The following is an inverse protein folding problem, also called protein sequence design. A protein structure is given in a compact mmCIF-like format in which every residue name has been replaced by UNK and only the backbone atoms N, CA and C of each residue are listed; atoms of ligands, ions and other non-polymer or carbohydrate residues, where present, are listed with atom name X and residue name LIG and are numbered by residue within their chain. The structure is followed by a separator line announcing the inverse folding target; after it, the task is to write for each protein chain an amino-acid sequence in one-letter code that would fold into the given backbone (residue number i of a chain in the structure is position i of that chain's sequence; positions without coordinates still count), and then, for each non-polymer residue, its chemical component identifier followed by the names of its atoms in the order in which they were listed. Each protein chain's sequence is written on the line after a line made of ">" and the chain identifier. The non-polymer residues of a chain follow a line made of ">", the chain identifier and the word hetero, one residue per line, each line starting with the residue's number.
data_IF_876305838158
#
_entry.id   IF_876305838158
#
_cell.length_a   1.000
_cell.length_b   1.000
_cell.length_c   1.000
_cell.angle_alpha   90.00
_cell.angle_beta   90.00
_cell.angle_gamma   90.00
#
_symmetry.space_group_name_H-M   'P 1'
#
loop_
_entity.id
_entity.type
_entity.pdbx_description
1 polymer ?
#
# COMPACT_ATOMS: atom_id res chain seq x y z
N UNK A 1 16.52 38.82 -38.61
CA UNK A 1 15.83 37.53 -38.81
C UNK A 1 16.75 36.54 -38.42
N UNK A 2 16.58 36.04 -36.85
CA UNK A 2 16.49 34.71 -37.09
C UNK A 2 16.15 33.91 -36.11
N UNK A 3 15.14 33.31 -35.89
CA UNK A 3 14.13 33.01 -34.88
C UNK A 3 14.47 31.20 -34.26
N UNK A 4 15.64 31.66 -33.16
CA UNK A 4 15.37 29.82 -32.67
C UNK A 4 14.49 29.49 -31.56
N UNK A 5 13.53 28.64 -32.06
CA UNK A 5 12.25 27.94 -31.51
C UNK A 5 13.10 26.68 -30.84
N UNK A 6 13.32 26.49 -29.71
CA UNK A 6 13.71 25.37 -29.34
C UNK A 6 12.60 24.58 -28.79
N UNK A 7 12.65 23.17 -29.96
CA UNK A 7 11.21 22.61 -29.70
C UNK A 7 11.82 21.50 -28.73
N UNK A 8 10.18 21.13 -27.78
CA UNK A 8 10.06 20.45 -26.81
C UNK A 8 10.28 18.91 -27.29
N UNK A 9 10.98 17.74 -26.73
CA UNK A 9 10.86 16.48 -27.32
C UNK A 9 9.55 15.95 -26.69
N UNK A 10 8.23 15.18 -27.72
CA UNK A 10 7.40 14.43 -27.46
C UNK A 10 7.74 13.12 -27.18
N UNK A 11 7.11 13.00 -25.90
CA UNK A 11 6.74 11.46 -24.92
C UNK A 11 5.71 10.88 -25.55
N UNK A 12 6.01 10.24 -26.21
CA UNK A 12 5.15 9.12 -26.72
C UNK A 12 5.56 7.55 -26.72
N UNK A 13 5.03 6.58 -25.49
CA UNK A 13 5.26 5.13 -25.37
C UNK A 13 4.84 4.72 -24.28
N UNK A 14 3.69 4.39 -23.49
CA UNK A 14 3.87 3.38 -21.92
C UNK A 14 4.47 2.33 -22.37
N UNK A 15 5.41 1.89 -21.60
CA UNK A 15 6.03 1.08 -21.05
C UNK A 15 4.52 -0.15 -20.94
N UNK A 16 4.81 -1.41 -21.24
CA UNK A 16 3.78 -2.66 -20.86
C UNK A 16 4.37 -2.52 -19.51
N UNK A 17 3.79 -2.74 -18.12
CA UNK A 17 3.50 -3.06 -16.75
C UNK A 17 3.32 -4.53 -17.00
N UNK A 18 4.13 -5.51 -16.70
CA UNK A 18 3.56 -6.84 -16.26
C UNK A 18 3.30 -6.99 -14.75
N UNK A 19 2.18 -7.70 -14.50
CA UNK A 19 1.74 -7.98 -13.25
C UNK A 19 2.53 -9.41 -12.75
N UNK A 20 2.89 -9.52 -11.33
CA UNK A 20 3.80 -10.24 -10.61
C UNK A 20 3.30 -11.50 -10.42
N UNK A 21 2.34 -12.30 -11.23
CA UNK A 21 1.77 -13.52 -10.58
C UNK A 21 1.88 -14.60 -12.37
N UNK A 22 2.82 -15.21 -12.54
CA UNK A 22 3.40 -16.48 -12.53
C UNK A 22 2.85 -17.82 -12.03
N UNK A 23 1.87 -18.59 -12.21
CA UNK A 23 2.19 -19.75 -12.17
C UNK A 23 2.59 -20.78 -12.60
N UNK A 24 4.02 -21.47 -11.76
CA UNK A 24 5.05 -22.06 -12.98
C UNK A 24 4.47 -23.46 -13.61
N UNK A 25 5.77 -23.62 -14.42
CA UNK A 25 5.50 -24.81 -15.00
C UNK A 25 4.92 -26.80 -14.56
N UNK A 26 5.06 -27.16 -15.37
CA UNK A 26 5.15 -28.42 -15.64
C UNK A 26 5.10 -29.34 -16.73
N UNK A 27 6.45 -29.75 -17.25
CA UNK A 27 7.07 -30.52 -18.43
C UNK A 27 6.47 -31.86 -18.05
N UNK A 28 5.77 -32.84 -19.16
CA UNK A 28 5.81 -33.70 -18.93
C UNK A 28 5.20 -34.18 -20.63
N UNK A 29 6.30 -34.86 -21.10
CA UNK A 29 6.67 -35.15 -22.49
C UNK A 29 6.41 -36.92 -22.73
N UNK A 30 5.36 -36.85 -23.53
CA UNK A 30 5.44 -38.10 -24.44
C UNK A 30 4.55 -39.44 -24.48
N UNK A 31 3.45 -39.46 -24.80
CA UNK A 31 3.07 -40.42 -26.11
C UNK A 31 1.63 -40.80 -26.11
N UNK A 32 1.28 -40.88 -27.33
CA UNK A 32 -0.04 -40.96 -28.37
C UNK A 32 -0.11 -42.26 -28.45
N UNK A 33 -1.68 -42.66 -28.26
CA UNK A 33 -1.95 -43.62 -29.29
C UNK A 33 -3.51 -43.35 -29.87
N UNK A 34 -3.99 -44.26 -30.97
CA UNK A 34 -4.55 -43.41 -31.85
C UNK A 34 -6.07 -43.71 -31.88
N UNK A 35 -6.73 -42.55 -32.18
CA UNK A 35 -8.25 -42.09 -32.21
C UNK A 35 -9.30 -43.31 -32.43
N UNK A 36 -10.28 -43.35 -31.64
CA UNK A 36 -11.81 -44.13 -32.28
C UNK A 36 -12.81 -43.63 -31.89
N UNK A 37 -13.65 -42.99 -32.18
CA UNK A 37 -15.00 -41.84 -32.20
C UNK A 37 -16.26 -42.67 -31.33
N UNK A 38 -16.32 -41.33 -30.40
CA UNK A 38 -17.67 -41.41 -29.64
C UNK A 38 -18.07 -40.32 -29.29
N UNK A 39 -19.19 -39.83 -28.92
CA UNK A 39 -19.59 -38.71 -28.68
C UNK A 39 -19.11 -37.91 -27.57
N UNK A 40 -18.61 -36.66 -27.11
CA UNK A 40 -18.30 -36.34 -26.12
C UNK A 40 -18.84 -34.47 -26.17
N UNK A 41 -19.39 -34.16 -24.81
CA UNK A 41 -20.25 -33.20 -24.75
C UNK A 41 -19.38 -31.90 -24.99
N UNK A 42 -19.97 -30.62 -25.67
CA UNK A 42 -19.35 -29.35 -25.30
C UNK A 42 -18.11 -29.27 -24.75
N UNK A 43 -17.35 -28.69 -25.68
CA UNK A 43 -15.78 -28.24 -25.29
C UNK A 43 -16.49 -26.79 -24.64
N UNK A 44 -15.63 -27.25 -23.46
CA UNK A 44 -15.68 -26.05 -22.16
C UNK A 44 -14.43 -25.33 -22.74
N UNK A 45 -14.85 -24.40 -23.31
CA UNK A 45 -13.62 -23.31 -24.09
C UNK A 45 -13.03 -22.84 -22.71
N UNK A 46 -11.74 -22.75 -23.33
CA UNK A 46 -11.01 -22.47 -22.64
C UNK A 46 -11.12 -21.30 -21.49
N UNK A 47 -11.53 -21.09 -20.53
CA UNK A 47 -11.80 -19.53 -20.01
C UNK A 47 -10.34 -18.53 -20.18
N UNK A 48 -11.07 -17.54 -20.94
CA UNK A 48 -9.45 -16.43 -21.21
C UNK A 48 -9.85 -15.98 -19.52
N UNK A 49 -8.54 -15.88 -19.01
CA UNK A 49 -8.69 -15.55 -17.88
C UNK A 49 -8.81 -13.77 -17.70
N UNK A 50 -9.54 -12.99 -16.91
CA UNK A 50 -9.70 -11.56 -16.73
C UNK A 50 -8.28 -10.89 -16.80
N UNK A 51 -8.15 -10.18 -17.67
CA UNK A 51 -6.80 -9.32 -18.03
C UNK A 51 -6.70 -8.26 -17.04
N UNK A 52 -8.08 -7.69 -16.23
CA UNK A 52 -8.07 -6.51 -15.69
C UNK A 52 -8.79 -6.91 -14.13
N UNK A 53 -8.43 -5.76 -12.90
CA UNK A 53 -9.37 -6.06 -11.53
C UNK A 53 -11.29 -5.89 -12.17
N UNK A 54 -11.48 -5.30 -12.80
CA UNK A 54 -12.72 -4.52 -13.41
C UNK A 54 -13.54 -5.84 -14.20
N UNK A 55 -12.65 -6.66 -15.22
CA UNK A 55 -13.54 -7.84 -15.75
C UNK A 55 -13.55 -9.14 -14.96
N UNK A 56 -12.58 -8.92 -13.50
CA UNK A 56 -12.51 -9.99 -13.05
C UNK A 56 -13.97 -9.70 -11.82
N UNK A 57 -13.84 -8.27 -11.50
CA UNK A 57 -14.81 -8.00 -10.78
C UNK A 57 -15.82 -8.11 -11.55
N UNK A 58 -16.58 -8.14 -12.84
CA UNK A 58 -17.90 -8.28 -13.87
C UNK A 58 -17.85 -9.93 -13.83
N UNK A 59 -16.92 -10.39 -13.85
CA UNK A 59 -16.96 -11.71 -13.89
C UNK A 59 -17.81 -12.56 -12.46
N UNK A 60 -16.65 -12.39 -11.22
CA UNK A 60 -17.57 -12.23 -9.91
C UNK A 60 -18.69 -12.11 -9.52
N UNK A 61 -19.14 -10.82 -9.90
CA UNK A 61 -20.82 -10.38 -10.29
C UNK A 61 -21.58 -11.13 -11.31
N UNK A 62 -20.79 -12.13 -12.03
CA UNK A 62 -21.86 -12.84 -12.68
C UNK A 62 -22.18 -14.83 -12.06
N UNK A 63 -20.57 -14.80 -11.30
CA UNK A 63 -20.93 -15.97 -10.80
C UNK A 63 -21.95 -15.90 -9.14
N UNK A 64 -22.92 -16.75 -8.70
CA UNK A 64 -23.62 -17.01 -7.57
C UNK A 64 -23.11 -17.30 -6.91
N UNK A 65 -22.20 -18.51 -6.95
CA UNK A 65 -21.57 -19.36 -5.87
C UNK A 65 -20.47 -18.64 -5.78
N UNK A 66 -19.41 -17.69 -6.24
CA UNK A 66 -18.63 -17.21 -5.67
C UNK A 66 -18.81 -15.91 -4.57
N UNK A 67 -20.12 -14.97 -5.08
CA UNK A 67 -20.36 -14.17 -4.30
C UNK A 67 -21.07 -14.89 -3.13
N UNK A 68 -21.77 -15.93 -3.04
CA UNK A 68 -22.21 -16.73 -1.96
C UNK A 68 -20.91 -16.99 -1.33
N UNK A 69 -20.25 -17.32 -1.43
CA UNK A 69 -18.50 -17.53 -0.55
C UNK A 69 -18.06 -16.60 -0.11
N UNK A 70 -17.61 -15.24 -0.94
CA UNK A 70 -17.88 -14.12 -0.47
C UNK A 70 -18.21 -13.22 0.95
N UNK A 71 -19.45 -13.80 0.64
CA UNK A 71 -20.38 -13.08 1.63
C UNK A 71 -20.37 -14.10 2.70
N UNK A 72 -20.18 -15.46 2.68
CA UNK A 72 -19.75 -16.21 3.74
C UNK A 72 -18.63 -15.88 4.66
N UNK A 73 -18.11 -15.28 3.71
CA UNK A 73 -16.38 -15.46 4.08
C UNK A 73 -16.69 -13.41 5.08
N UNK A 74 -17.19 -12.44 4.61
CA UNK A 74 -17.86 -11.61 5.67
C UNK A 74 -18.10 -11.79 6.78
N UNK A 75 -19.45 -12.25 6.20
CA UNK A 75 -20.59 -12.66 7.73
C UNK A 75 -19.55 -13.19 9.04
N UNK A 76 -19.16 -14.41 8.57
CA UNK A 76 -18.26 -15.24 9.40
C UNK A 76 -16.31 -14.63 9.59
N UNK A 77 -16.65 -13.71 9.52
CA UNK A 77 -15.27 -13.06 9.84
C UNK A 77 -13.71 -13.87 9.08
N UNK A 78 -14.31 -14.50 7.88
CA UNK A 78 -13.31 -15.36 7.55
C UNK A 78 -12.03 -14.80 7.04
N UNK A 79 -10.45 -15.08 7.12
CA UNK A 79 -9.73 -14.18 6.16
C UNK A 79 -8.97 -13.26 7.27
N UNK A 80 -8.29 -12.75 6.34
CA UNK A 80 -7.89 -11.44 6.92
C UNK A 80 -8.67 -9.95 6.84
N UNK A 81 -8.54 -8.98 7.47
CA UNK A 81 -9.04 -7.68 7.37
C UNK A 81 -9.23 -7.81 5.57
N UNK A 82 -7.71 -7.10 5.20
CA UNK A 82 -7.67 -6.65 3.92
C UNK A 82 -8.80 -7.80 2.53
N UNK A 83 -8.16 -8.60 2.98
CA UNK A 83 -9.30 -10.04 2.14
C UNK A 83 -10.61 -9.63 2.22
N UNK A 84 -11.09 -9.17 3.72
CA UNK A 84 -12.65 -9.12 3.54
C UNK A 84 -12.77 -8.25 3.28
N UNK A 85 -11.79 -6.79 3.15
CA UNK A 85 -12.28 -5.62 2.60
C UNK A 85 -12.11 -5.26 1.03
N UNK A 86 -11.78 -6.32 0.45
CA UNK A 86 -11.56 -6.90 -1.34
C UNK A 86 -13.28 -7.59 -1.27
N UNK A 87 -13.56 -8.60 -0.67
CA UNK A 87 -14.87 -9.12 -0.74
C UNK A 87 -16.21 -8.21 -0.60
N UNK A 88 -16.07 -7.44 0.50
CA UNK A 88 -16.78 -6.71 0.82
C UNK A 88 -17.02 -5.10 -0.65
N UNK A 89 -16.11 -4.82 -0.93
CA UNK A 89 -15.80 -4.00 -2.43
C UNK A 89 -16.81 -4.85 -4.00
N UNK A 90 -16.54 -6.09 -3.96
CA UNK A 90 -17.85 -7.01 -4.48
C UNK A 90 -18.80 -7.01 -4.31
N UNK A 91 -18.71 -7.36 -3.23
CA UNK A 91 -20.63 -7.30 -2.40
C UNK A 91 -21.36 -6.27 -2.71
N UNK A 92 -20.69 -5.03 -2.13
CA UNK A 92 -21.14 -3.66 -2.06
C UNK A 92 -21.50 -3.41 -4.09
N UNK A 93 -20.26 -3.61 -4.76
CA UNK A 93 -20.64 -3.50 -6.15
C UNK A 93 -21.78 -4.31 -6.79
N UNK A 94 -22.41 -5.51 -6.30
CA UNK A 94 -23.15 -6.80 -6.54
C UNK A 94 -24.82 -6.19 -6.38
N UNK A 95 -24.60 -5.21 -5.06
CA UNK A 95 -25.58 -4.88 -4.41
C UNK A 95 -26.21 -5.98 -3.19
N UNK A 96 -25.22 -6.98 -3.09
CA UNK A 96 -25.39 -8.30 -2.01
C UNK A 96 -25.10 -7.82 -0.71
N UNK A 97 -24.27 -6.32 0.05
CA UNK A 97 -23.82 -6.18 1.02
C UNK A 97 -24.15 -4.92 0.88
N UNK A 98 -25.01 -4.66 2.35
CA UNK A 98 -25.85 -3.51 2.66
C UNK A 98 -24.56 -2.56 3.52
N UNK A 99 -24.77 -1.22 3.74
CA UNK A 99 -24.19 -0.78 4.01
C UNK A 99 -24.22 -0.59 5.73
N UNK A 100 -25.14 -1.31 6.39
CA UNK A 100 -24.92 -1.44 7.87
C UNK A 100 -23.77 -2.75 8.27
N UNK A 101 -23.64 -3.54 7.49
CA UNK A 101 -23.45 -5.39 7.84
C UNK A 101 -21.39 -4.40 7.17
N UNK A 102 -20.94 -3.88 6.34
CA UNK A 102 -19.77 -2.76 6.14
C UNK A 102 -20.06 -2.19 7.36
N UNK A 103 -20.39 -1.45 8.03
CA UNK A 103 -20.09 -0.95 9.15
C UNK A 103 -19.37 -1.72 10.32
N UNK A 104 -20.51 -2.57 10.19
CA UNK A 104 -20.15 -3.49 11.51
C UNK A 104 -18.82 -4.28 11.43
N UNK A 105 -18.70 -4.16 10.08
CA UNK A 105 -17.38 -5.20 9.94
C UNK A 105 -15.83 -4.03 10.38
N UNK A 106 -16.31 -2.83 9.91
CA UNK A 106 -15.21 -1.55 10.48
C UNK A 106 -15.27 -1.78 11.84
N UNK A 107 -16.60 -0.90 12.40
CA UNK A 107 -15.97 -1.09 14.10
C UNK A 107 -15.44 -2.48 14.50
N UNK A 108 -14.92 -3.65 13.96
CA UNK A 108 -14.50 -4.48 14.45
C UNK A 108 -12.86 -4.28 14.59
N UNK A 109 -12.52 -3.37 13.73
CA UNK A 109 -10.92 -3.17 13.82
C UNK A 109 -10.96 -1.41 13.92
N UNK A 110 -12.03 -0.79 14.78
CA UNK A 110 -12.07 0.48 15.15
C UNK A 110 -11.64 2.15 14.30
N UNK A 111 -12.28 1.34 13.33
CA UNK A 111 -12.71 1.91 11.96
C UNK A 111 -13.94 2.42 11.58
N UNK A 112 -14.06 3.25 10.79
CA UNK A 112 -15.84 3.70 10.01
C UNK A 112 -15.40 3.05 8.47
N UNK A 113 -16.25 2.74 8.33
CA UNK A 113 -16.53 2.06 7.13
C UNK A 113 -15.49 2.70 5.62
N UNK A 114 -15.36 3.96 5.44
CA UNK A 114 -15.14 5.08 4.79
C UNK A 114 -13.70 4.68 5.21
N UNK A 115 -12.65 4.79 5.97
CA UNK A 115 -11.51 4.64 6.47
C UNK A 115 -10.74 3.28 6.41
N UNK A 116 -12.12 2.00 6.84
CA UNK A 116 -11.63 0.81 6.40
C UNK A 116 -11.21 0.63 4.88
N UNK A 117 -11.98 1.20 4.17
CA UNK A 117 -11.97 1.13 2.63
C UNK A 117 -10.51 1.35 1.88
N UNK A 118 -10.44 2.71 2.46
CA UNK A 118 -9.00 3.43 2.25
C UNK A 118 -8.12 2.98 3.02
N UNK A 119 -8.53 2.23 4.00
CA UNK A 119 -6.76 1.59 4.65
C UNK A 119 -6.54 0.20 3.95
N UNK A 120 -7.63 -0.80 3.44
CA UNK A 120 -7.61 -1.57 1.66
C UNK A 120 -6.79 -1.22 0.79
N UNK A 121 -7.28 0.41 0.25
CA UNK A 121 -6.79 0.75 -0.83
C UNK A 121 -5.03 0.82 -0.96
N UNK A 122 -5.12 1.31 0.45
CA UNK A 122 -3.57 1.52 0.41
C UNK A 122 -2.44 0.26 0.76
N UNK A 123 -3.20 -0.70 1.49
CA UNK A 123 -2.71 -2.21 1.67
C UNK A 123 -2.55 -2.86 0.47
N UNK A 124 -3.62 -2.32 -0.64
CA UNK A 124 -3.61 -2.33 -1.97
C UNK A 124 -2.71 -2.13 -2.71
N UNK A 125 -2.17 -1.32 -2.28
CA UNK A 125 -0.68 -0.46 -2.80
C UNK A 125 0.21 -0.96 -2.64
N UNK A 126 0.57 -1.15 -2.12
CA UNK A 126 2.07 -2.26 -1.64
C UNK A 126 2.80 -3.45 -2.16
N UNK A 127 2.15 -3.09 -3.20
CA UNK A 127 2.24 -4.71 -4.13
C UNK A 127 3.56 -4.80 -4.39
N UNK A 128 4.83 -4.13 -4.30
CA UNK A 128 5.99 -4.28 -4.28
C UNK A 128 7.01 -4.52 -3.01
N UNK A 129 6.42 -4.72 -1.71
CA UNK A 129 6.66 -4.96 -0.57
C UNK A 129 7.31 -6.56 -0.37
N UNK A 130 8.29 -7.02 0.31
CA UNK A 130 8.17 -8.47 1.06
C UNK A 130 6.94 -8.75 1.53
N UNK A 131 6.68 -9.71 1.38
CA UNK A 131 5.42 -10.30 1.77
C UNK A 131 5.34 -10.56 3.73
N UNK A 132 6.70 -10.82 4.41
CA UNK A 132 6.95 -10.79 5.53
C UNK A 132 6.78 -9.40 5.92
N UNK A 133 7.48 -8.12 5.52
CA UNK A 133 6.61 -6.67 6.03
C UNK A 133 4.85 -6.88 5.84
N UNK A 134 4.46 -7.28 4.57
CA UNK A 134 3.25 -7.21 4.53
C UNK A 134 2.28 -7.66 5.54
N UNK A 135 2.91 -8.97 6.20
CA UNK A 135 2.14 -9.75 6.64
C UNK A 135 1.80 -9.03 8.32
N UNK A 136 2.83 -8.31 8.46
CA UNK A 136 2.68 -7.06 10.08
C UNK A 136 1.76 -6.47 9.95
N UNK A 137 1.13 -5.95 8.68
CA UNK A 137 -0.10 -5.27 8.56
C UNK A 137 -1.55 -6.06 9.16
N UNK A 138 -1.10 -7.13 9.12
CA UNK A 138 -2.55 -7.79 8.83
C UNK A 138 -3.79 -8.42 9.77
N UNK A 139 -2.83 -7.71 11.61
CA UNK A 139 -3.26 -7.61 12.39
C UNK A 139 -4.76 -6.23 12.96
N UNK A 140 -4.92 -6.95 14.23
CA UNK A 140 -6.37 -5.41 14.53
C UNK A 140 -6.12 -4.07 14.30
N UNK A 141 -4.92 -3.79 14.16
CA UNK A 141 -3.65 -2.17 14.05
C UNK A 141 -3.51 -2.72 13.26
N UNK A 142 -3.40 -2.96 12.02
CA UNK A 142 -2.98 -2.55 10.71
C UNK A 142 -4.00 -1.97 10.22
N UNK A 143 -4.77 -1.87 9.57
CA UNK A 143 -6.41 -1.17 9.15
C UNK A 143 -5.99 0.32 9.55
N UNK A 144 -5.74 0.51 10.88
CA UNK A 144 -5.41 1.91 11.64
C UNK A 144 -4.47 2.53 11.29
N UNK A 145 -3.27 2.12 10.88
CA UNK A 145 -1.65 2.76 10.79
C UNK A 145 -1.79 2.52 9.84
N UNK A 146 -2.29 1.83 8.59
CA UNK A 146 -2.50 2.26 7.19
C UNK A 146 -3.03 3.26 7.09
N UNK A 147 -4.55 3.51 7.38
CA UNK A 147 -5.42 4.73 6.94
C UNK A 147 -3.97 6.00 7.24
N UNK A 148 -3.52 6.06 8.26
CA UNK A 148 -2.55 7.45 8.04
C UNK A 148 -1.32 7.71 7.09
N UNK A 149 -1.21 6.51 6.44
CA UNK A 149 -0.69 6.15 5.02
C UNK A 149 -1.46 7.19 3.65
N UNK A 150 -2.53 7.26 4.02
CA UNK A 150 -3.65 7.65 2.61
C UNK A 150 -3.07 8.98 1.94
N UNK A 151 -2.16 9.71 2.30
CA UNK A 151 -1.97 11.07 1.90
C UNK A 151 -0.49 11.02 1.45
N UNK A 152 -0.28 10.00 1.74
CA UNK A 152 1.10 9.72 1.17
C UNK A 152 1.08 8.88 -0.61
N UNK A 153 1.73 10.03 -1.17
CA UNK A 153 1.85 9.16 -2.72
C UNK A 153 2.39 7.66 -2.66
N UNK A 154 1.85 7.23 -3.89
CA UNK A 154 2.50 5.43 -4.18
C UNK A 154 3.64 5.14 -3.71
N UNK A 155 4.46 6.32 -4.20
CA UNK A 155 5.89 5.62 -4.49
C UNK A 155 7.01 6.22 -2.97
N UNK A 156 6.26 6.65 -1.71
CA UNK A 156 6.57 7.10 -0.64
C UNK A 156 5.73 5.65 0.23
N UNK A 157 4.67 5.41 -0.29
CA UNK A 157 3.85 4.32 0.62
C UNK A 157 4.32 2.64 1.26
N UNK A 158 5.33 2.42 0.54
CA UNK A 158 6.65 1.51 0.62
C UNK A 158 7.49 1.55 1.65
N UNK A 159 8.51 2.64 1.36
CA UNK A 159 9.68 3.01 2.10
C UNK A 159 9.18 3.47 3.65
N UNK A 160 7.85 4.05 3.86
CA UNK A 160 7.19 4.63 5.12
C UNK A 160 6.68 2.94 5.91
N UNK A 161 5.89 2.27 5.15
CA UNK A 161 5.85 1.27 5.51
C UNK A 161 6.96 0.27 6.21
N UNK A 162 7.78 0.63 5.68
CA UNK A 162 8.89 -0.75 5.64
C UNK A 162 9.79 0.08 7.17
N UNK A 163 9.87 1.15 7.03
CA UNK A 163 10.14 1.64 8.44
C UNK A 163 9.21 1.52 9.67
N UNK A 164 7.98 1.47 9.36
CA UNK A 164 6.76 1.73 10.64
C UNK A 164 7.19 0.22 11.19
N UNK A 165 7.84 -0.87 10.47
CA UNK A 165 7.69 -2.16 10.58
C UNK A 165 8.86 -2.01 10.85
N UNK A 166 9.62 -1.98 10.97
CA UNK A 166 11.51 -1.56 11.34
C UNK A 166 11.44 -1.34 12.76
N UNK A 167 10.46 -0.41 12.83
CA UNK A 167 10.74 0.72 14.08
C UNK A 167 9.46 -0.12 15.34
N UNK A 168 8.65 -0.84 14.82
CA UNK A 168 7.73 -1.13 15.67
C UNK A 168 6.71 0.29 15.66
N UNK A 169 6.49 0.63 14.99
CA UNK A 169 5.77 1.75 14.82
C UNK A 169 3.72 1.75 15.54
N UNK A 170 3.48 2.25 16.29
CA UNK A 170 2.39 2.44 16.56
C UNK A 170 1.43 3.65 15.69
N UNK A 171 0.10 3.50 15.82
CA UNK A 171 -0.96 4.73 15.03
C UNK A 171 0.08 5.96 15.14
N UNK A 172 0.15 6.68 16.43
CA UNK A 172 0.47 7.36 16.35
C UNK A 172 2.14 7.90 15.49
N UNK A 173 3.21 6.85 16.06
CA UNK A 173 4.15 6.84 15.00
C UNK A 173 4.18 7.12 13.71
N UNK A 174 3.32 6.04 13.33
CA UNK A 174 2.95 6.31 11.73
C UNK A 174 2.42 7.73 11.45
N UNK A 175 1.68 8.38 11.90
CA UNK A 175 0.65 9.66 11.69
C UNK A 175 2.12 10.59 12.16
N UNK A 176 2.62 10.42 12.81
CA UNK A 176 4.26 11.15 13.24
C UNK A 176 4.98 11.25 12.04
N UNK A 177 5.65 9.76 11.33
CA UNK A 177 6.29 9.74 10.34
C UNK A 177 5.63 10.40 9.00
N UNK A 178 4.66 10.14 9.07
CA UNK A 178 3.49 10.75 7.77
C UNK A 178 3.64 12.27 7.51
N UNK A 179 3.10 12.72 8.63
CA UNK A 179 3.26 14.09 8.91
C UNK A 179 4.91 14.72 8.24
N UNK A 180 5.93 13.92 8.92
CA UNK A 180 7.61 14.56 8.80
C UNK A 180 7.62 14.25 7.30
N UNK A 181 7.16 12.86 6.40
CA UNK A 181 7.40 13.41 4.92
C UNK A 181 6.78 14.26 4.14
N UNK A 182 5.67 14.41 4.51
CA UNK A 182 4.42 15.58 3.62
C UNK A 182 5.59 16.81 4.05
N UNK A 183 5.97 16.91 5.25
CA UNK A 183 6.37 18.27 5.53
C UNK A 183 7.98 18.21 4.73
N UNK A 184 8.50 17.67 4.72
CA UNK A 184 9.83 16.96 3.95
C UNK A 184 9.32 17.03 2.44
N UNK A 185 7.92 16.81 1.95
CA UNK A 185 7.40 17.53 0.50
C UNK A 185 7.80 19.07 0.52
N UNK A 186 6.87 19.68 0.92
CA UNK A 186 6.59 21.03 1.16
C UNK A 186 7.60 22.21 1.78
N UNK A 187 8.15 22.07 1.74
CA UNK A 187 9.28 22.92 2.30
C UNK A 187 11.27 22.64 2.33
N UNK A 188 11.06 22.93 0.95
CA UNK A 188 13.35 22.36 0.59
C UNK A 188 14.19 22.80 1.57
N UNK A 189 13.41 24.29 2.30
CA UNK A 189 14.46 25.26 3.06
C UNK A 189 15.29 24.05 4.16
N UNK A 190 16.38 24.30 4.08
CA UNK A 190 17.34 23.63 5.41
C UNK A 190 17.40 22.17 5.31
N UNK A 191 16.95 21.06 4.59
CA UNK A 191 17.02 20.00 4.25
C UNK A 191 18.69 19.69 3.38
N UNK A 192 19.48 20.27 3.59
CA UNK A 192 20.87 19.89 3.64
C UNK A 192 21.30 18.84 4.50
N UNK A 193 21.83 18.02 4.32
CA UNK A 193 22.21 16.67 5.07
C UNK A 193 21.21 15.97 5.08
N UNK A 194 20.02 15.86 5.06
CA UNK A 194 18.62 14.63 5.31
C UNK A 194 18.76 14.31 3.79
N UNK A 195 18.06 12.95 3.71
CA UNK A 195 17.57 12.70 2.54
C UNK A 195 16.20 12.08 2.67
N UNK A 196 15.79 12.07 1.63
CA UNK A 196 13.89 11.40 1.52
C UNK A 196 13.53 10.02 2.19
N UNK A 197 14.66 9.20 3.16
CA UNK A 197 14.09 8.23 3.69
C UNK A 197 13.61 8.70 5.11
N UNK A 198 12.49 7.43 5.40
CA UNK A 198 11.60 8.24 5.93
C UNK A 198 11.85 8.06 7.64
N UNK A 199 13.22 7.99 8.13
CA UNK A 199 13.88 8.31 8.90
C UNK A 199 14.63 9.63 8.86
N UNK A 200 15.46 9.82 7.94
CA UNK A 200 15.80 10.84 7.75
C UNK A 200 14.63 12.15 7.94
N UNK A 201 13.49 12.03 6.86
CA UNK A 201 12.60 12.78 7.01
C UNK A 201 11.94 13.47 8.29
N UNK A 202 11.58 12.36 9.17
CA UNK A 202 11.65 12.65 10.82
C UNK A 202 12.48 13.15 11.36
N UNK A 203 13.77 13.13 11.28
CA UNK A 203 15.11 13.23 11.98
C UNK A 203 14.67 15.01 11.32
N UNK A 204 14.72 15.60 10.07
CA UNK A 204 14.65 16.93 9.92
C UNK A 204 13.58 17.44 10.42
N UNK A 205 12.12 16.63 10.76
CA UNK A 205 11.59 17.46 11.48
C UNK A 205 11.50 17.75 12.70
N UNK A 206 11.76 17.04 13.70
CA UNK A 206 12.26 17.04 14.88
C UNK A 206 13.94 17.87 14.97
N UNK A 207 14.59 18.04 13.89
CA UNK A 207 15.76 19.12 14.03
C UNK A 207 15.05 20.51 13.89
N UNK A 208 14.50 20.72 12.92
CA UNK A 208 13.72 22.64 12.49
C UNK A 208 12.59 22.40 14.15
N UNK A 209 11.98 21.69 14.50
CA UNK A 209 11.27 21.89 16.01
C UNK A 209 12.16 22.36 16.82
N UNK A 210 13.43 21.19 16.94
CA UNK A 210 14.59 21.85 17.91
C UNK A 210 14.94 23.75 17.91
N UNK A 211 15.50 23.88 16.27
CA UNK A 211 15.72 25.07 15.92
C UNK A 211 14.98 26.27 16.31
N UNK A 212 13.40 26.07 16.49
CA UNK A 212 12.29 27.03 16.44
C UNK A 212 12.11 26.89 18.27
N UNK A 213 12.41 26.07 18.91
CA UNK A 213 12.02 25.92 20.67
C UNK A 213 13.29 26.72 21.26
N UNK A 214 12.35 27.78 22.52
CA UNK A 214 13.60 28.55 23.16
C UNK A 214 13.82 27.60 24.39
N UNK A 215 12.96 26.74 24.66
CA UNK A 215 13.40 26.06 25.95
C UNK A 215 14.15 25.38 25.79
N UNK A 216 15.91 25.18 26.71
CA UNK A 216 16.64 24.75 26.26
C UNK A 216 16.64 23.01 26.27
N UNK A 217 15.70 22.78 27.71
CA UNK A 217 15.44 21.59 27.64
C UNK A 217 14.68 20.75 26.57
N UNK A 218 13.32 21.46 26.11
CA UNK A 218 13.03 21.13 25.07
C UNK A 218 13.75 20.56 23.77
N UNK A 219 14.85 21.57 23.83
CA UNK A 219 15.38 21.80 22.44
C UNK A 219 16.43 20.51 22.39
N UNK A 220 16.93 19.86 23.91
CA UNK A 220 17.63 18.94 23.77
C UNK A 220 16.72 17.51 23.64
N UNK A 221 15.69 17.35 23.89
CA UNK A 221 14.99 16.81 23.55
C UNK A 221 14.67 16.17 22.03
N UNK A 222 14.03 17.53 21.45
CA UNK A 222 14.02 17.27 20.04
C UNK A 222 15.21 16.76 19.12
N UNK A 223 16.62 17.62 19.83
CA UNK A 223 17.82 16.36 19.11
C UNK A 223 18.23 15.45 19.32
N UNK A 224 17.78 15.31 20.57
CA UNK A 224 18.07 13.56 20.86
C UNK A 224 17.03 12.78 19.90
N UNK A 225 15.84 13.05 19.92
CA UNK A 225 14.54 12.47 18.99
C UNK A 225 15.25 12.80 17.54
N UNK A 226 15.73 13.74 16.91
CA UNK A 226 16.19 13.67 15.64
C UNK A 226 17.67 12.46 15.33
N UNK A 227 18.31 12.51 16.53
CA UNK A 227 19.61 11.75 16.40
C UNK A 227 19.11 10.16 16.40
N UNK A 228 18.06 9.74 16.94
CA UNK A 228 17.57 8.33 17.33
C UNK A 228 17.01 8.03 15.77
N UNK A 229 16.07 8.69 15.04
CA UNK A 229 15.80 8.48 13.66
C UNK A 229 16.06 8.91 12.69
N UNK A 230 17.82 9.29 12.68
CA UNK A 230 18.30 9.66 11.21
C UNK A 230 19.22 8.39 10.97
N UNK A 231 18.72 8.25 9.82
CA UNK A 231 19.23 7.03 8.87
C UNK A 231 20.80 6.72 8.07
N UNK A 232 20.48 7.97 7.72
CA UNK A 232 21.95 8.79 6.86
C UNK A 232 22.92 9.11 7.66
N UNK A 233 23.98 9.53 7.17
CA UNK A 233 25.70 9.73 8.21
C UNK A 233 25.35 11.26 7.92
N UNK A 234 24.85 11.39 6.80
CA UNK A 234 25.15 13.14 6.14
C UNK A 234 23.53 13.23 7.60
N UNK A 235 22.72 12.87 7.55
CA UNK A 235 21.94 13.52 8.14
C UNK A 235 22.07 13.48 10.31
N UNK A 236 22.93 12.08 10.67
CA UNK A 236 23.47 12.34 11.86
C UNK A 236 24.58 13.23 12.08
N UNK A 237 25.36 13.41 11.02
CA UNK A 237 26.29 14.73 11.73
C UNK A 237 25.63 15.87 11.40
N UNK A 238 24.67 16.25 10.52
CA UNK A 238 23.63 17.48 10.72
C UNK A 238 23.14 17.95 11.88
N UNK A 239 22.41 16.87 12.87
CA UNK A 239 21.76 16.68 13.84
C UNK A 239 22.89 16.87 15.08
N UNK A 240 24.03 16.10 15.10
CA UNK A 240 25.17 16.19 16.02
C UNK A 240 25.85 18.13 15.98
N UNK A 241 26.05 18.25 14.71
CA UNK A 241 26.47 19.59 14.97
C UNK A 241 25.55 20.74 15.38
N UNK A 242 24.03 20.28 16.03
CA UNK A 242 23.58 21.31 16.63
C UNK A 242 23.01 20.78 17.75
N UNK A 243 23.94 19.80 18.67
CA UNK A 243 23.83 18.87 19.77
C UNK A 243 24.42 19.95 20.65
#
# INVERSE_FOLDING_TARGET
>A
MDNNKRRLPTLDSPSPYKPPWTPGGFSAGGATPPVEDGASPAAASVEDEPKTEEEWLARVAQDAAKRKELLEQVRNQLGTWYERVRSMRILQKAGELSAEEVADEARLVGLDSTRLMVAGSVYDSLTDLDPEVLSQFGGPDGPVVLYELRTLSVAQRGPVAEYIVANGLDVDGAREVVKAVKDHERRPEGREGFTEAPGDTLAFWYFRMAGETREPDKRARLVEKAAAVAESESAKERVAESS
#
